data_IF_718594395459
#
_entry.id   IF_718594395459
#
_cell.length_a   1.000
_cell.length_b   1.000
_cell.length_c   1.000
_cell.angle_alpha   90.00
_cell.angle_beta   90.00
_cell.angle_gamma   90.00
#
_symmetry.space_group_name_H-M   'P 1'
#
loop_
_entity.id
_entity.type
_entity.pdbx_description
1 polymer ?
#
# COMPACT_ATOMS: atom_id res chain seq x y z
N UNK A 1 10.87 -8.21 2.23
CA UNK A 1 10.92 -7.51 0.75
C UNK A 1 11.77 -6.30 0.51
N UNK A 2 12.11 -6.17 -0.85
CA UNK A 2 12.77 -4.36 -0.99
C UNK A 2 11.79 -3.22 -1.60
N UNK A 3 11.40 -2.56 -0.31
CA UNK A 3 10.71 -1.18 -0.64
C UNK A 3 10.81 -0.61 -1.98
N UNK A 4 10.43 -0.42 -2.69
CA UNK A 4 10.38 0.24 -4.04
C UNK A 4 9.30 1.78 -4.28
N UNK A 5 9.66 2.69 -4.51
CA UNK A 5 8.83 3.70 -4.53
C UNK A 5 7.98 3.94 -4.97
N UNK A 6 6.58 4.12 -4.88
CA UNK A 6 5.13 3.78 -5.45
C UNK A 6 5.00 5.43 -6.12
N UNK A 7 4.25 4.62 -7.24
CA UNK A 7 3.85 5.70 -8.26
C UNK A 7 2.57 6.12 -8.29
N UNK A 8 2.64 7.52 -7.99
CA UNK A 8 1.23 8.15 -7.38
C UNK A 8 1.11 9.30 -8.39
N UNK A 9 1.31 9.10 -9.85
CA UNK A 9 1.27 10.08 -10.90
C UNK A 9 0.29 9.38 -11.95
N UNK A 10 -0.46 7.88 -11.32
CA UNK A 10 -0.35 7.30 -12.79
C UNK A 10 -1.26 8.76 -13.36
N UNK A 11 -1.22 8.67 -15.13
CA UNK A 11 -2.25 9.54 -15.92
C UNK A 11 -2.73 8.44 -16.89
N UNK A 12 -4.37 8.95 -17.82
CA UNK A 12 -4.71 8.75 -18.76
C UNK A 12 -4.67 10.18 -19.36
N UNK A 13 -3.82 9.80 -20.62
CA UNK A 13 -3.42 11.19 -21.84
C UNK A 13 -3.96 10.81 -23.39
N UNK A 14 -4.08 11.44 -23.90
CA UNK A 14 -4.36 10.82 -25.35
C UNK A 14 -3.48 11.71 -26.23
N UNK A 15 -3.17 11.17 -27.32
CA UNK A 15 -2.27 12.35 -28.15
C UNK A 15 -3.24 12.63 -29.11
N UNK A 16 -2.80 14.15 -30.15
CA UNK A 16 -3.15 15.07 -31.16
C UNK A 16 -4.06 13.76 -31.64
N UNK A 17 -4.01 13.10 -32.15
CA UNK A 17 -4.18 11.87 -32.97
C UNK A 17 -5.20 10.99 -32.34
N UNK A 18 -5.49 10.87 -30.90
CA UNK A 18 -6.79 10.35 -30.55
C UNK A 18 -6.17 9.13 -29.55
N UNK A 19 -4.62 8.69 -29.93
CA UNK A 19 -4.48 7.03 -29.90
C UNK A 19 -3.88 7.57 -28.04
N UNK A 20 -4.05 6.37 -27.33
CA UNK A 20 -3.54 6.24 -26.05
C UNK A 20 -2.34 6.07 -25.65
N UNK A 21 -2.14 6.91 -25.21
CA UNK A 21 -0.66 7.89 -24.50
C UNK A 21 -0.75 7.69 -22.91
N UNK A 22 -1.29 7.06 -22.41
CA UNK A 22 -1.54 7.40 -20.96
C UNK A 22 -0.42 6.10 -20.15
N UNK A 23 -0.91 6.10 -19.03
CA UNK A 23 -0.33 5.02 -18.21
C UNK A 23 -0.72 3.35 -18.14
N UNK A 24 -0.16 2.38 -18.76
CA UNK A 24 -0.89 1.28 -18.60
C UNK A 24 -0.59 0.63 -16.99
N UNK A 25 -1.54 0.28 -16.77
CA UNK A 25 -1.35 -0.99 -15.88
C UNK A 25 -0.80 -2.33 -15.70
N UNK A 26 0.10 -3.17 -15.41
CA UNK A 26 0.45 -4.41 -16.12
C UNK A 26 0.83 -5.43 -14.53
N UNK A 27 1.35 -6.39 -15.27
CA UNK A 27 1.78 -7.25 -13.67
C UNK A 27 2.57 -7.22 -13.18
N UNK A 28 3.45 -6.26 -13.43
CA UNK A 28 4.62 -5.60 -13.04
C UNK A 28 4.60 -4.51 -11.90
N UNK A 29 3.51 -3.71 -12.37
CA UNK A 29 2.84 -2.56 -11.45
C UNK A 29 2.29 -3.03 -10.28
N UNK A 30 1.66 -4.43 -10.72
CA UNK A 30 0.78 -5.24 -9.29
C UNK A 30 1.66 -5.65 -8.29
N UNK A 31 2.81 -6.48 -9.03
CA UNK A 31 3.71 -7.05 -8.66
C UNK A 31 4.51 -6.25 -7.44
N UNK A 32 4.90 -5.15 -7.73
CA UNK A 32 5.17 -4.02 -7.56
C UNK A 32 4.56 -3.58 -6.07
N UNK A 33 2.99 -3.59 -6.44
CA UNK A 33 2.58 -2.64 -5.09
C UNK A 33 2.32 -4.02 -4.28
N UNK A 34 2.07 -5.13 -4.54
CA UNK A 34 2.64 -6.09 -3.15
C UNK A 34 3.64 -6.52 -2.44
N UNK A 35 4.25 -6.40 -3.49
CA UNK A 35 5.64 -6.39 -2.33
C UNK A 35 5.79 -5.36 -1.60
N UNK A 36 5.33 -3.86 -2.30
CA UNK A 36 5.72 -3.27 -1.66
C UNK A 36 4.95 -3.05 -0.19
N UNK A 37 3.74 -3.73 0.01
CA UNK A 37 2.53 -4.04 0.95
C UNK A 37 2.77 -5.27 2.18
N UNK A 38 4.38 -6.17 1.16
CA UNK A 38 4.29 -7.05 2.03
C UNK A 38 5.78 -6.28 2.94
N UNK A 39 6.60 -5.65 2.30
CA UNK A 39 7.34 -4.69 3.18
C UNK A 39 6.82 -4.15 4.03
N UNK A 40 5.71 -3.36 3.78
CA UNK A 40 4.77 -3.20 5.08
C UNK A 40 4.13 -3.77 6.30
N UNK A 41 4.04 -5.08 5.64
CA UNK A 41 3.51 -5.69 6.84
C UNK A 41 4.90 -6.18 7.63
N UNK A 42 5.79 -6.58 6.99
CA UNK A 42 7.22 -6.67 7.91
C UNK A 42 7.35 -5.68 8.60
N UNK A 43 7.63 -4.41 8.16
CA UNK A 43 7.49 -3.39 9.24
C UNK A 43 6.56 -2.83 10.03
N UNK A 44 5.22 -2.69 10.23
CA UNK A 44 4.49 -2.88 10.83
C UNK A 44 4.78 -4.05 12.22
N UNK A 45 5.07 -5.18 11.51
CA UNK A 45 4.88 -6.23 12.71
C UNK A 45 6.19 -6.24 13.76
N UNK A 46 7.21 -4.93 13.34
CA UNK A 46 7.68 -4.70 14.02
C UNK A 46 7.84 -3.90 15.23
N UNK A 47 6.65 -2.84 14.92
CA UNK A 47 6.05 -1.80 15.57
C UNK A 47 4.61 -1.86 16.69
N UNK A 48 4.24 -3.10 16.31
CA UNK A 48 2.53 -3.24 16.29
C UNK A 48 2.31 -4.82 16.54
N UNK A 49 2.15 -5.28 17.78
CA UNK A 49 1.19 -6.75 17.37
C UNK A 49 0.47 -7.03 16.61
N UNK A 50 1.01 -7.19 15.17
CA UNK A 50 -0.33 -7.51 14.03
C UNK A 50 -0.96 -9.08 13.91
N UNK A 51 -1.84 -9.18 13.84
CA UNK A 51 -2.54 -10.91 13.13
C UNK A 51 -1.55 -10.86 12.21
N UNK A 52 -1.08 -12.85 12.49
CA UNK A 52 -0.52 -12.70 10.46
C UNK A 52 -0.95 -12.01 9.12
N UNK A 53 -0.32 -11.87 8.44
CA UNK A 53 -1.00 -11.02 7.51
C UNK A 53 -1.51 -12.10 6.32
N UNK A 54 -2.68 -11.86 5.60
CA UNK A 54 -3.06 -12.97 4.64
C UNK A 54 -1.76 -12.57 3.59
N UNK A 55 -1.94 -13.77 2.93
CA UNK A 55 -1.07 -14.36 1.47
C UNK A 55 -1.24 -13.27 0.72
N UNK A 56 -0.52 -12.22 -0.06
CA UNK A 56 -0.72 -11.52 -1.25
C UNK A 56 -0.94 -12.33 -2.46
N UNK A 57 -1.69 -11.92 -3.12
CA UNK A 57 -1.22 -12.80 -4.75
C UNK A 57 -0.37 -12.09 -5.30
N UNK A 58 0.31 -13.57 -5.89
CA UNK A 58 1.52 -13.35 -6.68
C UNK A 58 1.40 -13.65 -8.40
N UNK A 59 0.91 -12.34 -9.10
CA UNK A 59 0.15 -12.77 -10.55
C UNK A 59 1.52 -13.04 -11.46
N UNK A 60 1.52 -13.68 -12.53
CA UNK A 60 2.99 -13.91 -13.69
C UNK A 60 2.59 -13.03 -14.98
N UNK A 61 3.46 -12.56 -15.20
CA UNK A 61 3.33 -11.51 -16.47
C UNK A 61 1.89 -12.29 -17.79
N UNK A 62 1.92 -13.11 -17.45
CA UNK A 62 0.54 -14.16 -18.30
C UNK A 62 -0.01 -14.08 -17.91
N UNK A 63 -1.04 -13.23 -16.94
CA UNK A 63 -1.83 -13.76 -16.10
C UNK A 63 -2.49 -11.91 -15.96
N UNK A 64 -3.77 -11.63 -16.17
CA UNK A 64 -3.94 -10.45 -15.50
C UNK A 64 -4.71 -10.59 -14.32
N UNK A 65 -4.13 -9.23 -13.31
CA UNK A 65 -4.64 -9.12 -12.13
C UNK A 65 -6.25 -9.22 -12.28
N UNK A 66 -6.74 -10.03 -11.67
CA UNK A 66 -8.25 -10.08 -11.39
C UNK A 66 -8.82 -9.54 -10.25
N UNK A 67 -10.39 -8.85 -10.14
CA UNK A 67 -10.83 -8.08 -8.74
C UNK A 67 -10.46 -8.63 -7.58
N UNK A 68 -10.46 -10.07 -7.38
CA UNK A 68 -9.91 -10.58 -6.15
C UNK A 68 -9.04 -10.38 -5.52
N UNK A 69 -7.55 -10.35 -6.82
CA UNK A 69 -6.56 -10.24 -6.40
C UNK A 69 -6.08 -8.69 -5.95
N UNK A 70 -6.61 -8.03 -6.58
CA UNK A 70 -7.04 -6.54 -6.15
C UNK A 70 -7.49 -5.84 -5.03
N UNK A 71 -8.56 -7.03 -4.40
CA UNK A 71 -9.31 -6.57 -3.19
C UNK A 71 -8.48 -7.44 -1.86
N UNK A 72 -7.53 -8.36 -2.32
CA UNK A 72 -6.66 -9.11 -1.15
C UNK A 72 -5.69 -7.76 -0.98
N UNK A 73 -5.00 -6.64 -2.37
CA UNK A 73 -4.45 -5.83 -1.83
C UNK A 73 -4.78 -4.87 -1.01
N UNK A 74 -6.37 -4.15 -1.16
CA UNK A 74 -7.48 -3.33 -0.73
C UNK A 74 -7.51 -4.15 0.88
N UNK A 75 -7.92 -5.33 1.00
CA UNK A 75 -8.08 -6.13 2.24
C UNK A 75 -7.11 -5.89 3.05
N UNK A 76 -5.30 -6.25 2.67
CA UNK A 76 -4.10 -6.06 3.10
C UNK A 76 -4.08 -4.92 3.92
N UNK A 77 -4.23 -3.95 3.02
CA UNK A 77 -3.43 -1.88 3.34
C UNK A 77 -4.93 -1.86 4.33
N UNK A 78 -6.31 -2.44 4.39
CA UNK A 78 -7.26 -2.10 5.25
C UNK A 78 -6.47 -2.59 6.47
N UNK A 79 -6.04 -3.94 6.61
CA UNK A 79 -5.53 -4.10 7.84
C UNK A 79 -4.56 -3.78 8.08
N UNK A 80 -3.84 -3.28 7.84
CA UNK A 80 -2.86 -2.41 8.03
C UNK A 80 -3.24 -0.81 8.65
N UNK A 81 -4.33 -0.62 8.00
CA UNK A 81 -4.37 1.09 8.76
C UNK A 81 -5.58 0.51 9.97
N UNK A 82 -6.41 -0.08 10.36
CA UNK A 82 -6.89 -0.54 11.23
C UNK A 82 -6.77 -1.29 12.08
N UNK A 83 -5.72 -1.97 12.18
CA UNK A 83 -4.37 -2.33 13.10
C UNK A 83 -3.12 -1.95 13.40
N UNK A 84 -2.80 -1.36 12.65
CA UNK A 84 -1.34 -0.49 12.89
C UNK A 84 -1.60 1.05 13.29
N UNK A 85 -1.75 1.32 12.17
CA UNK A 85 -1.63 3.01 11.83
C UNK A 85 -2.53 3.21 10.29
N UNK A 86 -3.53 4.15 10.68
CA UNK A 86 -4.26 4.78 9.91
C UNK A 86 -3.98 6.59 9.24
N UNK A 87 -3.24 6.85 8.21
CA UNK A 87 -2.91 8.08 7.58
C UNK A 87 -3.95 9.04 8.16
N UNK A 88 -3.87 10.39 8.17
CA UNK A 88 -4.99 11.64 8.10
C UNK A 88 -5.10 11.43 6.94
N UNK A 89 -6.46 11.83 6.26
CA UNK A 89 -7.09 11.65 4.86
C UNK A 89 -6.74 10.55 3.80
N UNK A 90 -6.61 9.18 4.92
CA UNK A 90 -7.29 7.80 4.29
C UNK A 90 -8.54 7.85 3.57
N UNK A 91 -7.97 7.59 2.43
CA UNK A 91 -9.51 7.39 1.34
C UNK A 91 -9.88 6.20 1.62
N UNK A 92 -11.50 6.32 1.43
CA UNK A 92 -12.49 5.02 1.33
C UNK A 92 -11.46 3.60 0.20
N UNK A 93 -11.83 2.46 1.37
CA UNK A 93 -11.29 1.49 0.25
C UNK A 93 -12.39 0.97 -0.46
N UNK A 94 -11.95 0.96 -2.16
CA UNK A 94 -12.72 0.07 -2.90
C UNK A 94 -13.07 -1.39 -3.10
N UNK A 95 -13.93 -2.22 -3.41
CA UNK A 95 -14.11 -3.46 -4.14
C UNK A 95 -14.33 -3.44 -5.55
N UNK A 96 -13.79 -4.42 -5.87
CA UNK A 96 -13.65 -4.58 -6.81
C UNK A 96 -14.52 -5.78 -7.30
N UNK A 97 -15.32 -5.40 -8.25
CA UNK A 97 -16.55 -6.96 -9.08
C UNK A 97 -16.34 -7.41 -10.16
N UNK A 98 -16.06 -9.04 -10.44
CA UNK A 98 -15.36 -9.42 -11.69
C UNK A 98 -16.53 -8.50 -12.88
N UNK A 99 -16.26 -8.08 -13.82
CA UNK A 99 -17.08 -7.42 -14.81
C UNK A 99 -17.63 -6.09 -14.91
N UNK A 100 -16.37 -5.67 -13.90
CA UNK A 100 -16.57 -4.17 -14.02
C UNK A 100 -15.02 -3.78 -14.15
N UNK A 101 -15.16 -2.14 -14.45
CA UNK A 101 -14.28 -1.62 -14.90
C UNK A 101 -12.89 -1.63 -14.17
N UNK A 102 -11.75 -2.29 -14.51
CA UNK A 102 -10.95 -2.53 -13.04
C UNK A 102 -10.26 -1.20 -13.12
N UNK A 103 -9.34 -0.81 -12.56
CA UNK A 103 -8.73 0.09 -11.56
C UNK A 103 -8.01 1.37 -12.38
N UNK A 104 -8.89 2.75 -12.13
CA UNK A 104 -8.50 4.18 -12.89
C UNK A 104 -7.16 4.34 -11.99
N UNK A 105 -6.52 5.33 -12.87
CA UNK A 105 -5.74 5.72 -12.46
C UNK A 105 -5.63 6.88 -11.44
N UNK A 106 -6.85 7.12 -10.96
CA UNK A 106 -7.15 8.28 -9.73
C UNK A 106 -7.50 6.63 -8.16
N UNK A 107 -7.58 5.45 -8.51
CA UNK A 107 -7.39 4.52 -7.69
C UNK A 107 -6.10 4.19 -7.40
N UNK A 108 -5.28 3.21 -8.57
CA UNK A 108 -3.75 3.24 -8.40
C UNK A 108 -3.81 4.63 -7.95
N UNK A 109 -3.88 5.82 -8.04
CA UNK A 109 -2.70 7.00 -7.21
C UNK A 109 -2.95 7.04 -5.75
N UNK A 110 -4.34 6.93 -5.67
CA UNK A 110 -4.76 6.26 -4.02
C UNK A 110 -4.31 5.70 -3.25
N UNK A 111 -4.18 4.16 -3.69
CA UNK A 111 -3.46 3.09 -3.33
C UNK A 111 -2.24 3.38 -3.00
N UNK A 112 -1.39 3.43 -4.10
CA UNK A 112 -0.28 3.99 -4.13
C UNK A 112 0.38 5.43 -3.34
N UNK A 113 -0.56 5.96 -2.78
CA UNK A 113 -0.45 7.06 -1.98
C UNK A 113 -0.58 6.87 -0.66
N UNK A 114 -1.17 5.80 -0.23
CA UNK A 114 -1.68 5.56 0.79
C UNK A 114 -0.54 4.19 1.19
N UNK A 115 0.09 3.57 0.51
CA UNK A 115 1.16 2.73 0.59
C UNK A 115 2.77 3.87 0.99
N UNK A 116 2.81 4.76 0.39
CA UNK A 116 3.66 6.08 0.81
C UNK A 116 3.75 6.11 1.65
N UNK A 117 2.11 6.98 2.64
CA UNK A 117 1.88 7.59 3.67
C UNK A 117 2.43 6.58 4.80
N UNK A 118 2.32 5.06 4.72
CA UNK A 118 2.27 3.91 5.97
C UNK A 118 3.52 4.40 5.79
N UNK A 119 4.29 3.89 5.12
CA UNK A 119 5.68 3.84 4.98
C UNK A 119 6.48 4.91 5.64
N UNK A 120 6.45 6.22 5.19
CA UNK A 120 6.82 7.54 6.18
C UNK A 120 6.43 7.84 6.90
N UNK A 121 5.31 7.22 7.88
CA UNK A 121 4.51 7.06 9.11
C UNK A 121 5.20 5.90 9.94
N UNK A 122 5.22 4.90 9.28
CA UNK A 122 6.33 3.78 9.96
C UNK A 122 7.90 3.94 10.36
N UNK A 123 8.48 4.24 9.53
CA UNK A 123 9.82 4.74 9.00
C UNK A 123 9.97 5.70 10.40
N UNK A 124 9.06 6.86 10.65
CA UNK A 124 9.30 8.15 11.40
C UNK A 124 9.08 7.01 12.83
N UNK A 125 8.17 6.33 12.87
CA UNK A 125 8.16 5.77 14.27
C UNK A 125 9.20 4.69 15.01
N UNK A 126 9.73 4.06 14.05
CA UNK A 126 10.76 3.32 14.15
C UNK A 126 11.87 4.18 14.46
N UNK A 127 12.25 5.15 13.66
CA UNK A 127 13.96 6.44 14.37
C UNK A 127 12.89 7.09 15.53
N UNK A 128 11.31 7.11 16.00
CA UNK A 128 11.44 7.92 17.23
C UNK A 128 11.83 6.84 18.08
N UNK A 129 10.74 5.61 18.06
CA UNK A 129 11.37 4.67 19.23
C UNK A 129 12.87 4.51 19.97
N UNK A 130 13.75 4.35 18.87
CA UNK A 130 15.07 4.70 18.74
C UNK A 130 15.75 5.55 20.25
N UNK A 131 14.61 6.73 19.98
CA UNK A 131 14.92 8.15 20.93
C UNK A 131 14.50 8.03 22.07
N UNK A 132 13.38 7.34 22.24
CA UNK A 132 12.83 7.33 23.88
C UNK A 132 12.98 6.38 25.36
N UNK A 133 14.64 6.06 24.28
CA UNK A 133 15.33 5.33 25.59
C UNK A 133 15.61 6.48 26.81
N UNK A 134 14.47 6.99 27.38
CA UNK A 134 14.82 7.73 28.80
C UNK A 134 14.16 7.05 30.07
N UNK A 135 14.87 7.22 31.04
CA UNK A 135 14.21 6.80 32.35
C UNK A 135 13.71 7.56 33.14
N UNK A 136 12.68 7.46 33.04
CA UNK A 136 11.75 8.23 33.75
C UNK A 136 11.86 7.88 35.41
N UNK A 137 12.90 8.92 36.53
CA UNK A 137 13.44 8.87 37.32
C UNK A 137 11.99 8.77 38.10
N UNK A 138 12.01 7.62 39.19
CA UNK A 138 11.08 7.67 39.67
C UNK A 138 10.95 8.50 41.00
N UNK A 139 9.57 9.06 41.02
CA UNK A 139 9.32 10.08 42.40
C UNK A 139 9.16 9.20 43.56
N UNK A 140 10.30 8.66 44.53
CA UNK A 140 9.97 8.37 45.80
C UNK A 140 9.00 9.30 46.26
N UNK A 141 8.04 8.62 46.86
CA UNK A 141 7.06 9.54 48.30
C UNK A 141 7.73 8.93 49.27
#
# INVERSE_FOLDING_TARGET
MAWKTPKTNWAVRYDEDGAYAGDYFGAEDFLRIADNIAALQEMAAGLYRLPEPGALPQITAASFAYADDLNALEDALRGLTEDAFRPAGTQPFVTWRGNEPGPGPEDLNRLESLCAALHGSFTQQAAARARLAMTLGGVQF
#
